data_IF_575657039869
#
_entry.id   IF_575657039869
#
_cell.length_a   1.000
_cell.length_b   1.000
_cell.length_c   1.000
_cell.angle_alpha   90.00
_cell.angle_beta   90.00
_cell.angle_gamma   90.00
#
_symmetry.space_group_name_H-M   'P 1'
#
loop_
_entity.id
_entity.type
_entity.pdbx_description
1 polymer ?
#
# COMPACT_ATOMS: atom_id res chain seq x y z
N UNK A 1 58.73 0.52 11.16
CA UNK A 1 57.57 1.25 11.92
C UNK A 1 56.68 1.18 11.18
N UNK A 2 55.80 0.27 11.21
CA UNK A 2 54.78 0.10 10.04
C UNK A 2 53.19 0.87 10.83
N UNK A 3 52.77 1.59 10.42
CA UNK A 3 51.36 2.60 10.64
C UNK A 3 50.32 1.64 9.91
N UNK A 4 49.53 1.44 11.32
CA UNK A 4 48.26 0.97 10.85
C UNK A 4 47.24 1.72 10.75
N UNK A 5 46.50 2.04 9.89
CA UNK A 5 45.50 2.59 9.51
C UNK A 5 44.09 1.95 9.44
N UNK A 6 43.50 2.42 10.78
CA UNK A 6 42.08 1.39 10.89
C UNK A 6 41.17 2.65 10.15
N UNK A 7 40.23 1.68 9.24
CA UNK A 7 39.55 1.98 8.67
C UNK A 7 37.97 1.81 9.22
N UNK A 8 37.79 3.19 10.26
CA UNK A 8 36.40 3.25 10.66
C UNK A 8 35.54 3.22 9.56
N UNK A 9 34.54 2.40 9.68
CA UNK A 9 33.20 1.92 8.57
C UNK A 9 32.42 2.58 9.18
N UNK A 10 31.78 4.03 8.70
CA UNK A 10 30.40 4.79 9.44
C UNK A 10 29.35 3.54 8.49
N UNK A 11 28.92 2.35 9.24
CA UNK A 11 27.26 1.98 9.26
C UNK A 11 26.12 3.06 9.49
N UNK A 12 26.15 3.31 8.04
CA UNK A 12 25.03 4.31 8.11
C UNK A 12 23.35 3.64 8.45
N UNK A 13 23.16 3.48 9.17
CA UNK A 13 21.90 2.71 9.88
C UNK A 13 20.77 4.30 9.59
N UNK A 14 20.17 4.19 8.42
CA UNK A 14 18.96 5.05 7.91
C UNK A 14 17.74 4.23 8.62
N UNK A 15 17.49 5.16 9.76
CA UNK A 15 16.56 4.85 10.45
C UNK A 15 15.32 5.42 9.72
N UNK A 16 14.49 4.72 9.18
CA UNK A 16 13.38 4.91 8.69
C UNK A 16 12.47 5.86 9.49
N UNK A 17 12.08 6.88 9.11
CA UNK A 17 11.78 7.82 10.62
C UNK A 17 10.53 7.76 10.52
N UNK A 18 9.44 7.70 10.71
CA UNK A 18 8.16 6.65 11.76
C UNK A 18 7.49 8.31 11.53
N UNK A 19 7.27 8.90 10.22
CA UNK A 19 6.52 10.07 9.92
C UNK A 19 5.58 9.67 8.87
N UNK A 20 4.54 10.31 9.26
CA UNK A 20 3.28 10.36 8.25
C UNK A 20 3.46 10.69 6.59
N UNK A 21 3.86 9.59 6.09
CA UNK A 21 4.48 9.70 4.47
C UNK A 21 3.53 11.52 3.49
N UNK A 22 4.20 12.02 3.79
CA UNK A 22 3.63 13.34 2.83
C UNK A 22 3.81 13.48 1.20
N UNK A 23 3.44 14.25 0.41
CA UNK A 23 3.60 14.49 -1.21
C UNK A 23 5.07 15.01 -1.22
N UNK A 24 5.89 14.56 -2.08
CA UNK A 24 7.28 15.12 -2.24
C UNK A 24 7.96 13.85 -1.67
N UNK A 25 7.51 13.05 -0.67
CA UNK A 25 8.31 12.05 -0.40
C UNK A 25 8.82 11.07 -1.06
N UNK A 26 9.79 10.33 -0.75
CA UNK A 26 9.76 8.75 -1.54
C UNK A 26 8.72 7.61 -1.08
N UNK A 27 8.33 7.40 -1.52
CA UNK A 27 7.39 6.29 -1.07
C UNK A 27 8.71 5.00 -0.93
N UNK A 28 8.41 4.58 0.67
CA UNK A 28 8.68 3.50 1.22
C UNK A 28 8.98 1.97 0.46
N UNK A 29 9.45 1.45 0.25
CA UNK A 29 9.65 0.32 -0.26
C UNK A 29 8.82 -1.06 0.74
N UNK A 30 8.28 -1.56 0.35
CA UNK A 30 7.64 -2.71 0.82
C UNK A 30 7.61 -3.87 -0.17
N UNK A 31 7.76 -5.36 0.71
CA UNK A 31 7.43 -6.66 0.46
C UNK A 31 6.44 -7.35 0.50
N UNK A 32 5.16 -7.50 0.37
CA UNK A 32 4.16 -8.33 0.68
C UNK A 32 3.76 -9.29 -0.13
N UNK A 33 3.27 -10.28 0.50
CA UNK A 33 2.63 -11.58 -0.42
C UNK A 33 0.72 -10.89 -0.87
N UNK A 34 0.76 -11.49 -1.98
CA UNK A 34 -0.67 -11.20 -2.46
C UNK A 34 -1.81 -12.18 -2.66
N UNK A 35 -2.84 -12.26 -2.62
CA UNK A 35 -3.87 -13.22 -2.63
C UNK A 35 -3.61 -14.44 -3.50
N UNK A 36 -2.60 -14.28 -4.30
CA UNK A 36 -1.92 -15.68 -4.91
C UNK A 36 -0.55 -16.74 -3.92
N UNK A 37 -0.55 -15.87 -2.71
CA UNK A 37 0.48 -16.43 -1.89
C UNK A 37 1.88 -16.07 -3.04
N UNK A 38 1.74 -14.83 -3.60
CA UNK A 38 2.97 -14.03 -4.02
C UNK A 38 3.63 -12.65 -3.61
N UNK A 39 5.14 -12.96 -3.31
CA UNK A 39 5.54 -11.61 -2.92
C UNK A 39 5.34 -10.76 -4.48
N UNK A 40 5.20 -9.49 -3.41
CA UNK A 40 4.95 -8.42 -4.89
C UNK A 40 5.19 -7.05 -3.54
N UNK A 41 6.36 -6.29 -4.51
CA UNK A 41 6.95 -5.50 -3.99
C UNK A 41 6.58 -4.36 -4.78
N UNK A 42 7.00 -3.12 -4.37
CA UNK A 42 6.90 -1.37 -5.05
C UNK A 42 7.86 -1.43 -6.11
N UNK A 43 9.02 -2.28 -5.67
CA UNK A 43 9.92 -2.18 -6.82
C UNK A 43 9.55 -2.54 -8.05
N UNK A 44 8.25 -4.00 -7.94
CA UNK A 44 8.09 -4.38 -9.29
C UNK A 44 7.65 -3.26 -10.19
N UNK A 45 6.72 -2.28 -10.16
CA UNK A 45 6.47 -1.42 -10.79
C UNK A 45 6.71 -0.42 -11.31
N UNK A 46 8.64 -0.40 -11.13
CA UNK A 46 9.32 0.93 -11.36
C UNK A 46 8.60 1.30 -13.10
N UNK A 47 8.86 2.75 -13.31
CA UNK A 47 8.75 2.90 -14.59
C UNK A 47 6.68 3.60 -14.63
N UNK A 48 6.08 2.81 -13.52
CA UNK A 48 4.18 2.96 -13.26
C UNK A 48 3.76 3.53 -12.23
N UNK A 49 2.64 4.34 -12.43
CA UNK A 49 1.97 4.98 -11.66
C UNK A 49 1.73 3.91 -10.58
N UNK A 50 1.88 3.66 -9.47
CA UNK A 50 1.06 2.99 -8.35
C UNK A 50 0.02 3.90 -7.60
N UNK A 51 -1.05 3.39 -7.69
CA UNK A 51 -2.35 3.93 -6.84
C UNK A 51 -2.17 2.75 -5.75
N UNK A 52 -1.91 3.09 -4.64
CA UNK A 52 -1.59 1.97 -2.79
C UNK A 52 -2.76 3.07 -2.66
N UNK A 53 -4.32 1.75 -2.13
CA UNK A 53 -4.58 2.31 -1.18
C UNK A 53 -4.97 1.26 0.14
N UNK A 54 -4.85 1.90 1.18
CA UNK A 54 -5.11 0.76 2.39
C UNK A 54 -6.95 0.91 2.74
N UNK A 55 -7.04 -0.15 3.27
CA UNK A 55 -8.24 -0.31 3.41
C UNK A 55 -8.92 -1.10 4.81
N UNK A 56 -9.78 -1.16 5.72
CA UNK A 56 -9.98 -1.51 7.14
C UNK A 56 -9.45 -2.86 7.25
N UNK A 57 -10.73 -3.69 6.19
CA UNK A 57 -10.88 -5.25 6.19
C UNK A 57 -11.69 -5.45 5.06
N UNK A 58 -11.07 -7.01 4.59
CA UNK A 58 -12.09 -7.64 3.62
C UNK A 58 -13.33 -8.16 3.84
N UNK A 59 -14.39 -7.73 3.04
CA UNK A 59 -15.73 -8.44 2.44
C UNK A 59 -16.38 -7.63 3.64
N UNK A 60 -16.16 -6.51 4.08
CA UNK A 60 -17.00 -5.22 4.54
C UNK A 60 -17.78 -4.00 3.49
N UNK A 61 -18.64 -4.20 3.85
CA UNK A 61 -19.44 -3.30 2.80
C UNK A 61 -19.49 -2.10 1.94
N UNK A 62 -18.58 -1.13 2.59
CA UNK A 62 -17.27 -0.26 2.43
C UNK A 62 -16.39 -0.52 1.77
N UNK A 63 -15.40 -1.41 2.26
CA UNK A 63 -14.63 -2.16 1.06
C UNK A 63 -14.55 -2.60 0.33
N UNK A 64 -16.08 -3.40 0.14
CA UNK A 64 -16.34 -3.99 -1.59
C UNK A 64 -16.62 -2.81 -2.19
N UNK A 65 -17.71 -2.14 -1.56
CA UNK A 65 -17.85 -0.91 -2.72
C UNK A 65 -16.61 0.21 -3.33
N UNK A 66 -15.30 -0.05 -2.32
CA UNK A 66 -14.00 0.91 -2.98
C UNK A 66 -13.22 0.27 -3.62
N UNK A 67 -13.48 -1.01 -3.58
CA UNK A 67 -13.18 -2.48 -4.60
C UNK A 67 -13.10 -2.77 -5.76
N UNK A 68 -14.46 -2.74 -5.86
CA UNK A 68 -15.53 -2.58 -6.95
C UNK A 68 -15.39 -1.51 -7.66
N UNK A 69 -15.66 -0.07 -7.04
CA UNK A 69 -14.73 1.36 -7.43
C UNK A 69 -13.58 1.04 -8.35
N UNK A 70 -12.53 0.50 -7.99
CA UNK A 70 -11.02 0.50 -8.64
C UNK A 70 -11.30 -0.63 -9.27
N UNK A 71 -12.13 -1.84 -9.34
CA UNK A 71 -12.23 -2.83 -10.66
C UNK A 71 -13.39 -2.08 -11.46
N UNK A 72 -14.02 -1.50 -11.31
CA UNK A 72 -14.73 -0.66 -12.91
C UNK A 72 -14.01 0.06 -13.38
N UNK A 73 -13.00 0.81 -12.78
CA UNK A 73 -12.27 1.67 -13.46
C UNK A 73 -10.88 1.26 -13.44
N UNK A 74 -10.90 -0.05 -13.70
CA UNK A 74 -9.54 -0.69 -14.08
C UNK A 74 -8.68 -0.48 -15.20
N UNK A 75 -9.21 -0.58 -16.39
CA UNK A 75 -8.97 0.09 -17.91
C UNK A 75 -8.61 1.83 -17.52
N UNK A 76 -9.10 2.25 -17.07
CA UNK A 76 -8.47 3.66 -17.41
C UNK A 76 -7.57 3.61 -16.53
N UNK A 77 -6.78 3.02 -15.37
CA UNK A 77 -5.83 3.09 -14.88
C UNK A 77 -4.57 2.63 -15.33
N UNK A 78 -5.12 1.27 -16.26
CA UNK A 78 -4.00 0.36 -17.35
C UNK A 78 -3.48 1.79 -18.46
N UNK A 79 -4.88 2.11 -19.43
CA UNK A 79 -4.60 3.57 -20.05
C UNK A 79 -3.35 4.28 -19.36
N UNK A 80 -3.57 4.64 -18.39
CA UNK A 80 -2.79 5.72 -17.61
C UNK A 80 -1.23 5.14 -17.51
N UNK A 81 -1.20 3.89 -17.51
CA UNK A 81 0.01 3.28 -17.04
C UNK A 81 -0.01 3.13 -15.67
N UNK A 82 -0.92 3.05 -15.10
CA UNK A 82 -0.80 3.06 -13.38
C UNK A 82 -1.57 1.20 -13.54
N UNK A 83 -1.53 1.22 -11.89
CA UNK A 83 -1.27 0.03 -11.19
C UNK A 83 -2.13 -0.23 -9.81
N UNK A 84 -3.26 -1.02 -9.44
CA UNK A 84 -3.98 -0.41 -8.17
C UNK A 84 -3.36 -1.71 -7.94
N UNK A 85 -2.83 -1.25 -6.12
CA UNK A 85 -2.45 -2.24 -4.95
C UNK A 85 -3.59 -2.06 -3.59
N UNK A 86 -4.06 -2.78 -3.52
CA UNK A 86 -4.92 -2.63 -2.40
C UNK A 86 -3.94 -3.49 -0.90
N UNK A 87 -4.32 -2.76 0.59
CA UNK A 87 -3.59 -3.58 1.86
C UNK A 87 -4.19 -2.98 2.82
N UNK A 88 -4.55 -4.56 4.11
CA UNK A 88 -4.79 -4.31 4.67
C UNK A 88 -4.10 -5.37 5.80
N UNK A 89 -4.51 -5.61 6.70
CA UNK A 89 -4.56 -5.81 8.11
C UNK A 89 -4.48 -7.48 8.12
N UNK A 90 -5.44 -8.21 6.87
CA UNK A 90 -5.82 -9.43 7.00
C UNK A 90 -4.86 -9.99 6.38
N UNK A 91 -5.02 -11.51 6.72
CA UNK A 91 -3.96 -12.51 5.99
C UNK A 91 -4.44 -13.10 5.05
N UNK A 92 -3.55 -14.05 3.69
CA UNK A 92 -3.53 -14.30 2.47
C UNK A 92 -4.64 -15.12 2.57
N UNK A 93 -5.49 -15.66 3.18
CA UNK A 93 -5.87 -16.41 3.32
C UNK A 93 -7.33 -15.90 3.31
N UNK A 94 -7.77 -14.65 3.94
CA UNK A 94 -8.47 -13.94 3.88
C UNK A 94 -8.93 -13.06 2.50
N UNK A 95 -7.50 -12.46 1.82
CA UNK A 95 -7.67 -11.87 0.76
C UNK A 95 -7.81 -13.10 -0.70
N UNK A 96 -7.51 -14.04 -0.50
CA UNK A 96 -7.92 -15.91 -1.50
C UNK A 96 -9.51 -15.68 -0.70
N UNK A 97 -9.93 -16.21 -0.01
CA UNK A 97 -11.37 -15.90 0.24
C UNK A 97 -12.35 -14.65 -0.50
N UNK A 98 -11.64 -13.77 -0.13
CA UNK A 98 -12.52 -12.40 -1.17
C UNK A 98 -12.67 -12.54 -2.24
N UNK A 99 -11.04 -12.88 -2.98
CA UNK A 99 -10.94 -13.36 -4.86
C UNK A 99 -11.77 -13.79 -5.06
N UNK A 100 -11.97 -15.34 -4.21
CA UNK A 100 -12.87 -15.91 -4.92
C UNK A 100 -14.66 -16.00 -4.93
N UNK A 101 -14.67 -14.81 -4.47
CA UNK A 101 -16.38 -14.27 -4.10
C UNK A 101 -16.41 -13.37 -5.17
N UNK A 102 -15.33 -12.04 -4.91
CA UNK A 102 -15.38 -11.05 -6.05
C UNK A 102 -13.96 -10.93 -7.08
N UNK A 103 -14.47 -11.04 -8.06
CA UNK A 103 -13.82 -10.96 -9.08
C UNK A 103 -12.64 -9.73 -9.26
N UNK A 104 -11.27 -9.61 -9.20
CA UNK A 104 -10.54 -8.34 -8.69
C UNK A 104 -9.09 -8.69 -9.87
N UNK A 105 -8.84 -8.13 -10.52
CA UNK A 105 -7.90 -8.16 -12.05
C UNK A 105 -6.43 -7.32 -11.40
N UNK A 106 -6.81 -6.58 -10.05
CA UNK A 106 -5.82 -6.25 -9.24
C UNK A 106 -5.37 -6.76 -7.94
N UNK A 107 -3.94 -6.64 -7.21
CA UNK A 107 -3.70 -7.29 -6.50
C UNK A 107 -4.55 -7.11 -4.67
N UNK A 108 -4.86 -7.70 -3.70
CA UNK A 108 -4.95 -7.44 -2.43
C UNK A 108 -3.33 -8.03 -1.73
N UNK A 109 -2.77 -7.11 -0.96
CA UNK A 109 -1.96 -7.49 -0.17
C UNK A 109 -1.71 -7.45 0.88
N UNK A 110 -1.58 -8.82 1.14
CA UNK A 110 -1.48 -8.95 2.82
C UNK A 110 -0.78 -8.08 4.27
N UNK A 111 -0.81 -7.49 4.75
CA UNK A 111 0.09 -6.62 6.21
C UNK A 111 -0.07 -7.23 7.08
N UNK A 112 -0.31 -8.34 8.13
CA UNK A 112 -0.76 -8.99 9.16
C UNK A 112 0.23 -8.33 9.97
N UNK A 113 1.43 -7.84 10.06
CA UNK A 113 2.82 -7.44 10.80
C UNK A 113 2.67 -5.73 10.61
N UNK A 114 2.07 -5.45 9.87
CA UNK A 114 1.59 -3.83 9.57
C UNK A 114 2.77 -3.13 9.20
N UNK A 115 3.73 -3.98 8.68
CA UNK A 115 5.38 -3.41 8.11
C UNK A 115 4.92 -2.18 7.39
N UNK A 116 4.42 -2.41 6.43
CA UNK A 116 4.24 -1.86 5.10
C UNK A 116 3.10 -0.01 5.72
N UNK A 117 2.14 -0.29 6.47
CA UNK A 117 0.92 0.33 7.35
C UNK A 117 1.44 1.33 8.07
N UNK A 118 2.74 0.96 8.75
CA UNK A 118 3.49 1.42 10.14
C UNK A 118 4.84 2.41 8.76
N UNK A 119 5.26 1.75 8.55
CA UNK A 119 6.05 2.31 6.99
C UNK A 119 5.41 3.93 6.45
N UNK A 120 4.34 3.82 5.97
CA UNK A 120 3.69 4.66 5.31
C UNK A 120 2.92 5.38 6.57
N UNK A 121 3.25 5.53 7.62
CA UNK A 121 2.17 6.07 8.35
C UNK A 121 0.64 6.21 8.81
N UNK A 122 -0.21 4.99 8.45
CA UNK A 122 -1.52 4.47 8.11
C UNK A 122 -1.72 4.49 9.73
N UNK A 123 -2.78 5.09 10.00
CA UNK A 123 -3.24 5.04 11.22
C UNK A 123 -3.91 3.77 11.60
N UNK A 124 -3.98 2.93 12.46
CA UNK A 124 -4.23 2.10 12.80
C UNK A 124 -5.55 2.08 14.08
N UNK A 125 -6.85 1.54 13.78
CA UNK A 125 -7.79 1.67 14.69
C UNK A 125 -7.86 0.24 15.18
N UNK A 126 -7.98 0.24 16.63
CA UNK A 126 -8.19 -0.84 17.40
C UNK A 126 -9.93 -0.83 17.41
N UNK A 127 -10.92 -2.04 16.84
CA UNK A 127 -12.20 -2.33 17.68
C UNK A 127 -11.81 -3.78 17.89
N UNK A 128 -12.65 -4.26 18.89
CA UNK A 128 -12.41 -5.46 20.10
C UNK A 128 -11.70 -6.65 19.79
N UNK A 129 -9.79 -5.65 20.28
CA UNK A 129 -8.52 -6.46 20.39
C UNK A 129 -8.19 -6.16 19.03
N UNK A 130 -8.70 -6.21 18.00
CA UNK A 130 -8.50 -6.28 16.21
C UNK A 130 -7.85 -4.82 15.61
N UNK A 131 -6.63 -4.91 15.09
CA UNK A 131 -6.63 -3.91 14.55
C UNK A 131 -6.65 -3.57 13.36
N UNK A 132 -6.99 -2.57 12.69
CA UNK A 132 -7.42 -2.26 11.38
C UNK A 132 -7.03 -1.04 10.79
N UNK A 133 -6.33 -1.60 9.23
CA UNK A 133 -5.97 -0.09 8.55
C UNK A 133 -6.62 0.37 8.18
N UNK A 134 -6.39 2.06 8.61
CA UNK A 134 -7.31 3.40 8.57
C UNK A 134 -7.21 3.84 6.70
N UNK A 135 -8.29 4.36 6.44
CA UNK A 135 -8.77 4.44 4.84
C UNK A 135 -7.78 5.43 3.91
N UNK A 136 -6.85 4.93 3.35
CA UNK A 136 -5.69 6.01 3.04
C UNK A 136 -5.65 5.69 1.89
N UNK A 137 -5.15 6.53 0.70
CA UNK A 137 -4.68 6.46 -0.43
C UNK A 137 -3.65 7.23 -0.79
N UNK A 138 -2.39 6.61 -1.74
CA UNK A 138 -1.01 6.92 -1.89
C UNK A 138 -1.29 6.71 -3.51
N UNK A 139 -0.81 7.98 -4.58
CA UNK A 139 -0.30 7.79 -5.32
C UNK A 139 1.03 7.97 -5.65
N UNK A 140 1.91 7.15 -6.65
CA UNK A 140 3.22 6.78 -6.72
C UNK A 140 3.51 6.89 -7.81
N UNK A 141 4.14 8.06 -8.12
CA UNK A 141 4.93 8.40 -9.22
C UNK A 141 5.89 7.18 -10.00
N UNK A 142 5.93 7.45 -11.28
CA UNK A 142 7.06 5.99 -12.09
C UNK A 142 8.51 6.18 -11.26
N UNK A 143 8.63 7.37 -11.01
CA UNK A 143 10.05 7.53 -10.05
C UNK A 143 10.30 7.59 -8.61
N UNK A 144 9.43 6.80 -7.97
CA UNK A 144 8.71 6.26 -6.30
C UNK A 144 8.83 7.63 -5.75
N UNK A 145 8.14 8.24 -6.32
CA UNK A 145 7.97 9.61 -5.18
C UNK A 145 6.44 9.50 -5.04
N UNK A 146 5.68 9.83 -3.88
CA UNK A 146 4.44 9.96 -3.34
C UNK A 146 4.28 11.29 -3.60
N UNK A 147 2.86 11.69 -4.51
CA UNK A 147 2.52 12.89 -5.67
C UNK A 147 1.30 13.24 -4.83
N UNK A 148 0.44 12.37 -3.90
CA UNK A 148 -0.43 12.56 -3.42
C UNK A 148 -0.93 11.87 -2.13
N UNK A 149 -1.43 12.19 -1.16
CA UNK A 149 -2.51 11.19 -0.33
C UNK A 149 -3.56 11.69 -0.23
N UNK A 150 -4.37 10.77 0.40
CA UNK A 150 -6.03 10.69 0.26
C UNK A 150 -6.09 10.07 1.57
N UNK A 151 -6.41 11.34 2.69
CA UNK A 151 -6.65 10.42 4.05
C UNK A 151 -8.61 10.46 4.40
N UNK A 152 -9.17 11.09 3.54
CA UNK A 152 -10.27 11.35 3.81
C UNK A 152 -10.69 11.22 2.40
N UNK A 153 -11.29 9.20 2.63
CA UNK A 153 -11.99 8.14 1.07
C UNK A 153 -13.21 7.94 1.90
N UNK A 154 -13.99 8.67 1.50
CA UNK A 154 -15.83 8.27 1.78
C UNK A 154 -16.10 7.24 0.91
N UNK A 155 -16.53 6.07 2.08
CA UNK A 155 -16.76 4.59 1.32
C UNK A 155 -17.97 4.40 0.36
N UNK A 156 -18.86 5.59 0.15
CA UNK A 156 -19.49 5.40 -1.06
C UNK A 156 -19.15 6.07 -2.56
N UNK A 157 -17.81 6.35 -2.99
CA UNK A 157 -17.17 6.57 -3.49
C UNK A 157 -16.43 6.52 -5.08
N UNK A 158 -17.69 5.77 -6.01
CA UNK A 158 -16.51 5.20 -7.18
C UNK A 158 -15.68 6.24 -7.58
N UNK A 159 -14.62 6.13 -7.64
CA UNK A 159 -13.66 7.02 -7.69
C UNK A 159 -12.50 8.11 -7.12
N UNK A 160 -12.60 7.44 -5.86
CA UNK A 160 -11.96 8.26 -4.73
C UNK A 160 -10.23 8.85 -5.24
N UNK A 161 -9.60 8.56 -5.99
CA UNK A 161 -8.38 8.96 -6.60
C UNK A 161 -8.95 10.21 -7.36
N UNK A 162 -9.80 10.61 -8.02
CA UNK A 162 -10.80 11.79 -8.71
C UNK A 162 -10.70 12.55 -8.10
N UNK A 163 -11.10 12.38 -6.33
CA UNK A 163 -11.85 13.62 -5.64
C UNK A 163 -10.58 14.28 -4.55
N UNK A 164 -9.63 13.28 -4.32
CA UNK A 164 -8.25 13.34 -3.95
C UNK A 164 -7.59 14.88 -4.23
#
# INVERSE_FOLDING_TARGET
MLGVVAACAFGINAHAASGTIQAGGVAPNFTLLSQEDKPVGLTDYKGKWVILYCYPKDQTNGCTLEAHGFQRDIAKYDALNAIVLGVSVDKVEDHKTWCSKDTFSFKLLADPDHKMVDAYGVPLVTYKEMKFANRQTFVISPNGKVVRVCTKVDEDIPGTVQRC
#
